data_IF_741562107772
#
_entry.id   IF_741562107772
#
_cell.length_a   1.000
_cell.length_b   1.000
_cell.length_c   1.000
_cell.angle_alpha   90.00
_cell.angle_beta   90.00
_cell.angle_gamma   90.00
#
_symmetry.space_group_name_H-M   'P 1'
#
loop_
_entity.id
_entity.type
_entity.pdbx_description
1 polymer ?
#
# COMPACT_ATOMS: atom_id res chain seq x y z
N UNK A 1 23.30 -42.87 46.82
CA UNK A 1 21.67 -42.31 45.69
C UNK A 1 22.39 -41.06 45.17
N UNK A 2 23.44 -41.58 43.92
CA UNK A 2 23.51 -40.42 42.82
C UNK A 2 22.87 -39.16 42.46
N UNK A 3 23.09 -38.09 43.03
CA UNK A 3 22.17 -36.93 42.57
C UNK A 3 23.20 -36.28 41.56
N UNK A 4 22.10 -36.34 40.33
CA UNK A 4 22.79 -35.77 39.19
C UNK A 4 22.38 -34.33 39.31
N UNK A 5 23.83 -34.10 39.48
CA UNK A 5 23.30 -31.92 39.40
C UNK A 5 23.22 -31.27 38.65
N UNK A 6 21.82 -30.79 38.22
CA UNK A 6 21.45 -30.05 37.12
C UNK A 6 22.93 -29.33 36.41
N UNK A 7 23.13 -29.62 35.17
CA UNK A 7 24.00 -28.68 34.77
C UNK A 7 23.32 -27.66 34.26
N UNK A 8 23.87 -26.21 33.94
CA UNK A 8 23.01 -25.15 33.84
C UNK A 8 22.95 -25.36 31.66
N UNK A 9 21.75 -25.22 31.69
CA UNK A 9 20.95 -25.33 30.32
C UNK A 9 21.63 -24.53 29.09
N UNK A 10 22.53 -25.42 27.89
CA UNK A 10 22.63 -24.24 26.69
C UNK A 10 21.68 -24.14 25.55
N UNK A 11 21.28 -22.92 25.49
CA UNK A 11 20.37 -22.62 24.49
C UNK A 11 21.25 -23.44 22.90
N UNK A 12 20.20 -24.15 22.33
CA UNK A 12 20.63 -24.29 20.65
C UNK A 12 19.95 -23.74 19.69
N UNK A 13 20.27 -23.95 18.66
CA UNK A 13 18.83 -23.11 17.55
C UNK A 13 17.84 -23.82 17.53
N UNK A 14 17.57 -25.26 17.89
CA UNK A 14 16.30 -25.85 18.32
C UNK A 14 15.33 -25.39 19.26
N UNK A 15 16.45 -24.60 19.97
CA UNK A 15 15.01 -23.51 20.78
C UNK A 15 14.91 -22.59 20.86
N UNK A 16 15.20 -21.86 19.55
CA UNK A 16 14.35 -20.77 18.92
C UNK A 16 13.06 -21.19 18.29
N UNK A 17 12.45 -21.97 18.32
CA UNK A 17 11.48 -22.55 17.57
C UNK A 17 10.63 -22.60 18.48
N UNK A 18 11.29 -23.20 20.22
CA UNK A 18 10.37 -22.46 21.49
C UNK A 18 10.22 -21.35 22.20
N UNK A 19 10.89 -20.82 21.40
CA UNK A 19 11.21 -19.27 21.70
C UNK A 19 10.13 -18.09 21.28
N UNK A 20 9.97 -18.52 19.75
CA UNK A 20 9.20 -17.74 18.70
C UNK A 20 7.76 -18.85 19.11
N UNK A 21 7.50 -19.78 19.33
CA UNK A 21 6.48 -20.53 19.61
C UNK A 21 4.88 -19.71 20.40
N UNK A 22 4.00 -19.48 20.25
CA UNK A 22 3.28 -18.80 21.37
C UNK A 22 2.74 -20.08 22.45
N UNK A 23 2.35 -20.04 23.34
CA UNK A 23 2.11 -20.41 24.26
C UNK A 23 1.21 -21.80 24.12
N UNK A 24 0.16 -20.78 23.36
CA UNK A 24 -1.10 -21.63 23.48
C UNK A 24 -1.93 -21.03 21.66
N UNK A 25 -2.92 -21.38 21.22
CA UNK A 25 -3.48 -21.47 19.79
C UNK A 25 -4.53 -21.63 20.35
N UNK A 26 -5.57 -20.78 20.59
CA UNK A 26 -7.04 -20.85 20.42
C UNK A 26 -7.93 -20.93 18.95
N UNK A 27 -8.21 -21.74 18.29
CA UNK A 27 -8.63 -21.81 17.11
C UNK A 27 -10.38 -21.63 17.11
N UNK A 28 -10.97 -20.34 17.34
CA UNK A 28 -12.77 -19.90 17.93
C UNK A 28 -12.82 -20.36 16.03
N UNK A 29 -14.21 -20.05 15.45
CA UNK A 29 -14.88 -20.52 13.84
C UNK A 29 -14.19 -19.22 13.30
N UNK A 30 -14.35 -17.60 13.74
CA UNK A 30 -14.48 -16.52 13.15
C UNK A 30 -12.87 -15.94 13.34
N UNK A 31 -11.84 -16.18 14.40
CA UNK A 31 -10.62 -15.53 14.66
C UNK A 31 -9.98 -16.69 15.55
N UNK A 32 -8.95 -16.32 15.73
CA UNK A 32 -7.63 -17.37 16.18
C UNK A 32 -7.42 -16.55 17.71
N UNK A 33 -6.94 -17.05 18.69
CA UNK A 33 -6.30 -16.20 20.03
C UNK A 33 -5.11 -16.82 20.28
N UNK A 34 -4.23 -16.18 19.28
CA UNK A 34 -2.71 -16.12 19.91
C UNK A 34 -2.03 -15.40 20.72
N UNK A 35 -2.21 -15.92 22.27
CA UNK A 35 -1.76 -15.19 23.75
C UNK A 35 -2.88 -14.48 23.83
N UNK A 36 -2.07 -13.33 24.39
CA UNK A 36 -3.53 -12.63 24.44
C UNK A 36 -3.98 -11.01 23.27
N UNK A 37 -3.17 -11.77 22.13
CA UNK A 37 -4.12 -11.51 20.79
C UNK A 37 -5.55 -11.84 20.12
N UNK A 38 -6.07 -11.16 19.46
CA UNK A 38 -7.11 -11.34 18.89
C UNK A 38 -6.52 -11.72 17.30
N UNK A 39 -7.07 -12.12 16.47
CA UNK A 39 -6.31 -12.31 15.06
C UNK A 39 -7.09 -12.98 13.89
N UNK A 40 -7.41 -12.08 13.32
CA UNK A 40 -8.39 -12.54 11.98
C UNK A 40 -7.65 -12.57 10.46
N UNK A 41 -8.23 -13.30 9.98
CA UNK A 41 -8.11 -13.82 8.52
C UNK A 41 -9.35 -13.19 7.73
N UNK A 42 -8.40 -12.32 6.37
CA UNK A 42 -9.96 -11.83 5.56
C UNK A 42 -9.24 -12.08 4.04
N UNK A 43 -10.14 -12.31 3.34
CA UNK A 43 -9.68 -12.47 1.71
C UNK A 43 -10.46 -12.08 0.80
N UNK A 44 -9.96 -11.47 -0.22
CA UNK A 44 -10.23 -10.88 -0.96
C UNK A 44 -10.99 -11.89 -1.95
N UNK A 45 -12.21 -12.26 -2.70
CA UNK A 45 -13.18 -12.41 -3.52
C UNK A 45 -13.43 -12.20 -4.56
N UNK A 46 -13.91 -10.88 -4.67
CA UNK A 46 -14.28 -10.16 -5.66
C UNK A 46 -14.14 -9.04 -6.05
N UNK A 47 -13.92 -8.57 -7.66
CA UNK A 47 -13.04 -7.17 -7.81
C UNK A 47 -14.42 -6.61 -9.01
N UNK A 48 -13.97 -5.78 -9.55
CA UNK A 48 -15.09 -4.38 -10.10
C UNK A 48 -14.02 -4.89 -11.27
N UNK A 49 -14.56 -4.81 -12.62
CA UNK A 49 -14.66 -4.96 -13.77
C UNK A 49 -13.11 -3.87 -14.57
N UNK A 50 -13.17 -2.50 -13.40
CA UNK A 50 -11.84 -1.60 -13.56
C UNK A 50 -11.44 -1.71 -12.39
N UNK A 51 -10.02 -1.76 -12.15
CA UNK A 51 -9.42 -1.81 -10.91
C UNK A 51 -7.95 -0.33 -11.41
N UNK A 52 -8.59 0.81 -10.68
CA UNK A 52 -7.70 2.01 -10.82
C UNK A 52 -6.35 1.94 -10.17
N UNK A 53 -5.29 2.14 -10.73
CA UNK A 53 -3.71 2.07 -10.01
C UNK A 53 -3.99 2.75 -8.62
N UNK A 54 -3.19 1.95 -7.60
CA UNK A 54 -3.18 2.35 -6.46
C UNK A 54 -4.23 2.07 -5.74
N UNK A 55 -5.32 1.39 -6.10
CA UNK A 55 -6.55 1.15 -5.81
C UNK A 55 -5.89 0.70 -3.55
N UNK A 56 -5.14 -0.27 -3.80
CA UNK A 56 -4.80 -1.23 -2.98
C UNK A 56 -4.12 -0.09 -1.56
N UNK A 57 -3.85 1.44 -2.11
CA UNK A 57 -3.10 1.97 -1.09
C UNK A 57 -3.65 2.09 0.07
N UNK A 58 -5.35 2.96 0.03
CA UNK A 58 -6.64 2.80 1.26
C UNK A 58 -5.88 1.76 2.30
N UNK A 59 -5.50 0.57 2.14
CA UNK A 59 -5.83 -0.66 3.10
C UNK A 59 -4.13 -0.59 4.21
N UNK A 60 -3.35 -0.76 2.41
CA UNK A 60 -1.50 -0.61 3.23
C UNK A 60 -1.43 0.59 3.70
N UNK A 61 -1.79 1.82 3.82
CA UNK A 61 -1.56 2.84 4.77
C UNK A 61 -2.59 3.32 5.78
N UNK A 62 -3.56 2.31 6.65
CA UNK A 62 -4.20 2.12 7.67
C UNK A 62 -3.17 2.00 8.99
N UNK A 63 -3.28 2.92 10.07
CA UNK A 63 -2.73 3.06 10.95
C UNK A 63 -3.07 1.75 12.26
N UNK A 64 -3.61 0.48 11.33
CA UNK A 64 -4.04 -1.17 12.26
C UNK A 64 -2.90 -1.75 12.46
N UNK A 65 -2.32 -2.61 13.25
CA UNK A 65 -1.47 -3.85 12.99
C UNK A 65 -1.69 -4.95 12.23
N UNK A 66 -1.87 -5.44 10.41
CA UNK A 66 -2.18 -6.43 10.21
C UNK A 66 -0.66 -6.54 8.92
N UNK A 67 -0.89 -7.69 8.81
CA UNK A 67 -0.15 -8.57 8.01
C UNK A 67 -0.84 -9.04 6.49
N UNK A 68 -0.59 -8.45 5.48
CA UNK A 68 -1.34 -8.55 4.05
C UNK A 68 0.18 -9.85 3.18
N UNK A 69 -0.74 -10.85 2.64
CA UNK A 69 0.06 -11.71 1.47
C UNK A 69 -0.87 -11.66 -0.01
N UNK A 70 0.17 -11.24 -0.83
CA UNK A 70 -0.54 -11.12 -1.78
C UNK A 70 0.31 -12.50 -2.75
N UNK A 71 -0.43 -13.45 -2.97
CA UNK A 71 -0.15 -14.69 -4.35
C UNK A 71 -0.96 -14.46 -5.46
N UNK A 72 0.23 -14.50 -6.63
CA UNK A 72 0.26 -14.30 -7.77
C UNK A 72 0.83 -15.94 -8.38
N UNK A 73 -0.12 -16.96 -8.41
CA UNK A 73 -0.16 -18.24 -9.19
C UNK A 73 -0.39 -18.26 -10.71
N UNK A 74 0.93 -18.41 -11.65
CA UNK A 74 0.99 -18.47 -12.76
C UNK A 74 -0.02 -19.19 -13.46
N UNK A 75 -1.23 -19.05 -14.79
CA UNK A 75 -1.74 -20.14 -15.08
C UNK A 75 -1.47 -20.38 -16.57
N UNK A 76 -1.25 -21.44 -16.92
CA UNK A 76 -1.00 -22.07 -17.98
C UNK A 76 -1.54 -21.44 -19.42
N UNK A 77 -1.07 -20.94 -20.07
CA UNK A 77 -1.91 -19.88 -21.18
C UNK A 77 -2.44 -21.22 -22.31
N UNK A 78 -2.12 -22.02 -22.67
CA UNK A 78 -3.34 -23.25 -22.75
C UNK A 78 -4.28 -23.72 -22.12
N UNK A 79 -4.19 -24.07 -21.27
CA UNK A 79 -5.18 -23.88 -20.21
C UNK A 79 -6.51 -23.05 -19.93
N UNK A 80 -6.00 -21.93 -19.96
CA UNK A 80 -6.42 -20.52 -20.09
C UNK A 80 -7.33 -20.57 -21.01
N UNK A 81 -6.72 -20.44 -22.25
CA UNK A 81 -7.34 -20.33 -23.87
C UNK A 81 -8.37 -21.51 -23.85
N UNK A 82 -8.08 -22.82 -23.28
CA UNK A 82 -9.39 -23.39 -23.45
C UNK A 82 -10.55 -23.64 -22.59
N UNK A 83 -9.99 -23.12 -21.21
CA UNK A 83 -11.26 -22.63 -19.99
C UNK A 83 -12.06 -21.29 -21.19
N UNK A 84 -11.35 -19.84 -20.94
CA UNK A 84 -12.00 -19.21 -22.44
C UNK A 84 -13.10 -19.81 -23.23
N UNK A 85 -12.18 -20.52 -23.92
CA UNK A 85 -12.71 -20.55 -25.24
C UNK A 85 -14.63 -21.21 -24.93
N UNK A 86 -14.51 -22.26 -24.05
CA UNK A 86 -15.69 -22.79 -23.30
C UNK A 86 -16.60 -21.94 -22.76
N UNK A 87 -16.04 -21.04 -22.12
CA UNK A 87 -16.84 -19.89 -21.70
C UNK A 87 -17.65 -19.31 -22.81
N UNK A 88 -16.43 -18.87 -23.84
CA UNK A 88 -17.07 -17.82 -24.74
C UNK A 88 -18.07 -18.75 -25.34
N UNK A 89 -18.32 -19.98 -25.81
CA UNK A 89 -19.60 -20.57 -26.32
C UNK A 89 -20.13 -21.18 -26.17
N UNK A 90 -20.30 -20.82 -24.77
CA UNK A 90 -21.76 -21.11 -23.57
C UNK A 90 -22.04 -19.62 -23.55
N UNK A 91 -21.77 -18.24 -23.59
CA UNK A 91 -22.33 -17.28 -23.58
C UNK A 91 -23.07 -17.04 -24.98
N UNK A 92 -22.09 -17.77 -25.74
CA UNK A 92 -22.64 -17.40 -27.67
C UNK A 92 -24.20 -18.19 -27.71
N UNK A 93 -23.76 -19.26 -26.85
CA UNK A 93 -25.38 -20.39 -27.45
C UNK A 93 -26.20 -19.66 -25.88
N UNK A 94 -26.19 -19.14 -24.95
CA UNK A 94 -27.22 -18.19 -24.67
C UNK A 94 -27.81 -16.88 -25.31
N UNK A 95 -26.63 -16.47 -26.05
CA UNK A 95 -27.00 -15.17 -26.79
C UNK A 95 -28.27 -15.74 -27.94
N UNK A 96 -27.75 -16.51 -28.47
CA UNK A 96 -28.29 -16.81 -29.55
C UNK A 96 -29.91 -17.72 -29.31
N UNK A 97 -29.94 -18.52 -28.02
CA UNK A 97 -31.26 -18.74 -27.87
C UNK A 97 -32.29 -18.08 -27.25
N UNK A 98 -31.35 -16.36 -27.00
CA UNK A 98 -32.32 -15.34 -26.34
C UNK A 98 -32.87 -14.83 -27.81
N UNK A 99 -32.29 -14.58 -28.51
CA UNK A 99 -32.51 -14.67 -29.91
C UNK A 99 -33.86 -14.86 -30.47
N UNK A 100 -33.54 -16.11 -30.68
CA UNK A 100 -34.55 -17.09 -31.30
C UNK A 100 -35.71 -17.45 -30.56
N UNK A 101 -35.77 -16.93 -29.10
CA UNK A 101 -37.09 -16.62 -28.44
C UNK A 101 -37.41 -15.31 -28.63
N UNK A 102 -36.79 -14.23 -29.24
CA UNK A 102 -37.08 -12.94 -29.53
C UNK A 102 -37.38 -12.21 -28.26
N UNK A 103 -36.15 -12.39 -27.46
CA UNK A 103 -36.19 -12.02 -26.00
C UNK A 103 -35.03 -10.11 -26.38
N UNK A 104 -35.75 -9.54 -25.83
CA UNK A 104 -34.87 -7.76 -25.69
C UNK A 104 -33.37 -8.70 -25.69
N UNK A 105 -32.18 -7.93 -26.36
CA UNK A 105 -30.91 -8.13 -25.81
C UNK A 105 -30.02 -7.67 -24.58
N UNK A 106 -29.44 -8.35 -24.18
CA UNK A 106 -29.07 -8.22 -22.98
C UNK A 106 -27.44 -8.01 -23.01
N UNK A 107 -27.30 -6.39 -22.81
CA UNK A 107 -26.14 -5.53 -22.66
C UNK A 107 -24.84 -6.10 -22.17
N UNK A 108 -25.70 -7.29 -21.04
CA UNK A 108 -24.67 -7.47 -19.88
C UNK A 108 -23.84 -8.62 -20.54
N UNK A 109 -24.82 -9.61 -20.94
CA UNK A 109 -24.05 -10.85 -21.68
C UNK A 109 -23.13 -10.50 -23.57
N UNK A 110 -23.80 -9.09 -23.80
CA UNK A 110 -23.02 -8.81 -24.97
C UNK A 110 -21.73 -8.56 -24.91
N UNK A 111 -21.97 -7.63 -23.52
CA UNK A 111 -20.71 -6.94 -22.89
C UNK A 111 -19.51 -8.38 -22.76
N UNK A 112 -19.56 -8.65 -21.74
CA UNK A 112 -19.40 -10.43 -21.42
C UNK A 112 -18.65 -11.38 -22.58
N UNK A 113 -19.24 -11.39 -23.40
CA UNK A 113 -18.56 -12.36 -24.88
C UNK A 113 -17.49 -11.54 -25.54
N UNK A 114 -17.59 -10.13 -25.32
CA UNK A 114 -17.13 -8.76 -26.11
C UNK A 114 -15.27 -8.72 -25.61
N UNK A 115 -15.65 -8.78 -23.88
CA UNK A 115 -14.29 -8.70 -22.98
C UNK A 115 -13.28 -9.74 -22.83
N UNK A 116 -14.27 -11.27 -23.14
CA UNK A 116 -13.96 -12.13 -23.23
C UNK A 116 -13.12 -12.51 -24.31
N UNK A 117 -13.39 -12.29 -25.79
CA UNK A 117 -12.54 -12.48 -27.13
C UNK A 117 -11.63 -11.20 -27.00
N UNK A 118 -11.78 -10.46 -26.06
CA UNK A 118 -10.55 -9.05 -26.35
C UNK A 118 -9.75 -9.81 -25.73
N UNK A 119 -10.17 -10.55 -24.21
CA UNK A 119 -9.02 -11.15 -23.45
C UNK A 119 -8.18 -12.46 -24.11
N UNK A 120 -9.14 -13.49 -25.06
CA UNK A 120 -8.55 -14.18 -25.93
C UNK A 120 -7.40 -13.48 -26.64
N UNK A 121 -7.80 -12.82 -27.32
CA UNK A 121 -6.52 -12.16 -28.09
C UNK A 121 -5.40 -11.58 -28.07
N UNK A 122 -5.64 -11.13 -26.73
CA UNK A 122 -4.38 -10.38 -25.77
C UNK A 122 -3.58 -11.38 -25.11
N UNK A 123 -4.15 -12.88 -24.53
CA UNK A 123 -3.63 -13.84 -24.44
C UNK A 123 -2.78 -14.63 -25.63
N UNK A 124 -3.44 -14.98 -26.78
CA UNK A 124 -3.30 -15.27 -28.25
C UNK A 124 -1.84 -14.30 -28.46
N UNK A 125 -1.69 -13.21 -28.81
CA UNK A 125 -0.45 -12.46 -29.03
C UNK A 125 0.64 -11.91 -27.90
N UNK A 126 0.66 -12.93 -26.65
CA UNK A 126 1.51 -12.99 -25.70
C UNK A 126 1.67 -11.46 -24.68
N UNK A 127 0.78 -10.83 -25.00
CA UNK A 127 0.62 -9.25 -24.35
C UNK A 127 0.19 -9.53 -23.31
N UNK A 128 -0.15 -10.47 -22.32
CA UNK A 128 -1.04 -10.41 -21.18
C UNK A 128 -0.63 -12.09 -20.74
N UNK A 129 -0.56 -12.21 -19.29
CA UNK A 129 -0.79 -13.74 -18.52
C UNK A 129 -1.71 -13.64 -17.93
N UNK A 130 -2.15 -14.81 -17.37
CA UNK A 130 -3.69 -15.14 -16.42
C UNK A 130 -2.88 -15.60 -15.32
N UNK A 131 -3.30 -15.05 -13.88
CA UNK A 131 -2.86 -15.40 -12.75
C UNK A 131 -4.12 -16.00 -11.93
N UNK A 132 -4.29 -16.84 -11.08
CA UNK A 132 -4.59 -17.16 -9.86
C UNK A 132 -4.07 -16.21 -9.01
N UNK A 133 -4.88 -15.26 -8.21
CA UNK A 133 -4.47 -14.76 -7.48
C UNK A 133 -5.48 -14.55 -6.33
N UNK A 134 -4.22 -14.29 -5.13
CA UNK A 134 -4.91 -14.46 -3.71
C UNK A 134 -4.48 -12.98 -2.73
N UNK A 135 -5.73 -12.61 -1.93
CA UNK A 135 -5.04 -11.52 -1.17
C UNK A 135 -5.79 -11.69 0.01
N UNK A 136 -4.74 -11.71 1.04
CA UNK A 136 -4.99 -11.89 2.58
C UNK A 136 -4.52 -11.37 3.40
N UNK A 137 -5.51 -10.92 4.74
CA UNK A 137 -5.17 -9.92 5.31
C UNK A 137 -5.31 -10.18 6.59
N UNK A 138 -4.31 -10.29 7.54
CA UNK A 138 -4.28 -10.91 8.87
C UNK A 138 -4.49 -9.71 9.61
N UNK A 139 -5.48 -9.25 10.38
CA UNK A 139 -5.67 -8.41 11.75
C UNK A 139 -5.48 -9.03 12.97
N UNK A 140 -4.82 -7.90 14.08
CA UNK A 140 -3.98 -8.26 15.00
C UNK A 140 -4.94 -7.24 16.05
N UNK A 141 -5.37 -7.93 16.76
CA UNK A 141 -5.80 -6.71 18.05
C UNK A 141 -5.69 -7.10 19.99
N UNK A 142 -6.05 -6.18 20.42
CA UNK A 142 -5.87 -6.22 21.94
C UNK A 142 -7.49 -6.74 22.27
N UNK A 143 -8.29 -6.65 21.30
CA UNK A 143 -9.79 -6.88 22.05
C UNK A 143 -10.55 -7.31 20.63
N UNK A 144 -11.67 -8.50 21.03
CA UNK A 144 -12.71 -8.85 19.53
C UNK A 144 -13.73 -7.69 19.48
N UNK A 145 -14.14 -6.23 20.71
CA UNK A 145 -14.61 -5.24 19.74
C UNK A 145 -14.00 -4.40 18.95
N UNK A 146 -12.24 -4.55 18.74
CA UNK A 146 -11.43 -3.71 18.37
C UNK A 146 -11.41 -4.64 16.61
N UNK A 147 -11.16 -5.71 17.30
CA UNK A 147 -11.03 -6.66 15.71
C UNK A 147 -12.35 -6.72 14.74
N UNK A 148 -13.95 -6.67 15.44
CA UNK A 148 -14.66 -6.49 14.86
C UNK A 148 -14.98 -4.88 13.91
N UNK A 149 -14.65 -3.64 14.75
CA UNK A 149 -14.60 -2.49 14.11
C UNK A 149 -13.46 -2.07 12.89
N UNK A 150 -12.66 -2.79 13.06
CA UNK A 150 -11.16 -2.64 12.12
C UNK A 150 -11.84 -3.54 10.84
N UNK A 151 -12.29 -4.32 10.93
CA UNK A 151 -12.75 -5.60 10.13
C UNK A 151 -14.14 -5.07 9.57
N UNK A 152 -14.94 -4.65 9.96
CA UNK A 152 -15.78 -3.49 9.31
C UNK A 152 -15.32 -2.22 8.54
N UNK A 153 -14.61 -1.45 9.24
CA UNK A 153 -14.34 -0.48 8.54
C UNK A 153 -13.70 -0.82 7.15
N UNK A 154 -12.50 -2.53 7.13
CA UNK A 154 -12.01 -2.92 6.26
C UNK A 154 -12.98 -2.94 4.58
N UNK A 155 -13.53 -3.34 5.73
CA UNK A 155 -14.85 -4.18 4.15
C UNK A 155 -15.54 -2.73 3.63
N UNK A 156 -15.82 -1.77 4.54
CA UNK A 156 -16.48 -0.36 4.14
C UNK A 156 -15.10 0.11 2.52
N UNK A 157 -14.31 0.28 3.45
CA UNK A 157 -13.23 0.38 2.05
C UNK A 157 -13.45 -0.18 0.76
N UNK A 158 -13.39 -1.51 0.91
CA UNK A 158 -13.24 -2.30 -0.49
C UNK A 158 -14.81 -2.12 -1.12
N UNK A 159 -16.02 -1.98 -0.41
CA UNK A 159 -17.29 -2.11 -0.87
C UNK A 159 -17.27 -0.95 -1.45
N UNK A 160 -16.37 0.59 -0.75
CA UNK A 160 -16.95 1.47 -1.86
C UNK A 160 -16.05 1.52 -3.15
N UNK A 161 -15.36 0.57 -3.54
CA UNK A 161 -14.56 0.39 -4.55
C UNK A 161 -15.28 -1.22 -5.26
N UNK A 162 -16.34 -1.35 -4.96
CA UNK A 162 -17.16 -2.75 -5.68
C UNK A 162 -16.39 -3.56 -5.16
N UNK A 163 -15.18 -3.71 -4.43
CA UNK A 163 -14.24 -4.81 -3.70
C UNK A 163 -14.89 -5.78 -2.70
N UNK A 164 -15.08 -7.44 -2.45
CA UNK A 164 -15.77 -7.76 -1.46
C UNK A 164 -14.86 -8.88 -0.72
N UNK A 165 -14.87 -8.51 0.82
CA UNK A 165 -13.86 -9.34 1.82
C UNK A 165 -14.45 -10.57 2.13
N UNK A 166 -13.98 -11.64 2.47
CA UNK A 166 -14.74 -12.29 3.53
C UNK A 166 -14.01 -12.87 4.78
N UNK A 167 -14.30 -13.21 5.57
CA UNK A 167 -14.04 -14.16 6.75
C UNK A 167 -13.25 -15.55 6.45
N UNK A 168 -12.02 -16.17 6.49
CA UNK A 168 -11.76 -17.16 6.51
C UNK A 168 -12.19 -17.96 8.00
N UNK A 169 -13.52 -18.13 7.88
CA UNK A 169 -14.68 -19.20 8.98
C UNK A 169 -13.95 -20.29 8.79
N UNK A 170 -13.81 -20.64 10.04
CA UNK A 170 -13.25 -22.27 9.63
C UNK A 170 -12.01 -22.33 9.39
N UNK A 171 -11.38 -21.41 8.67
CA UNK A 171 -9.88 -21.66 8.08
C UNK A 171 -9.22 -20.62 8.79
N UNK A 172 -9.40 -20.32 9.68
CA UNK A 172 -8.50 -19.30 10.64
C UNK A 172 -7.10 -19.46 10.78
N UNK A 173 -6.81 -20.59 11.06
CA UNK A 173 -5.56 -21.17 10.87
C UNK A 173 -4.50 -21.27 9.42
N UNK A 174 -4.83 -22.06 8.73
CA UNK A 174 -5.17 -21.73 7.08
C UNK A 174 -5.01 -20.40 6.46
N UNK A 175 -5.69 -19.20 6.83
CA UNK A 175 -5.74 -17.77 6.60
C UNK A 175 -4.50 -17.46 7.50
N UNK A 176 -4.39 -17.77 8.41
CA UNK A 176 -2.64 -16.97 9.24
C UNK A 176 -1.82 -17.88 9.02
N UNK A 177 -1.79 -18.82 8.38
CA UNK A 177 -0.25 -20.06 7.59
C UNK A 177 -0.43 -18.94 6.21
N UNK A 178 -1.30 -18.51 5.87
CA UNK A 178 -0.91 -17.92 4.27
C UNK A 178 -0.35 -16.79 4.40
N UNK A 179 -0.52 -15.96 5.58
CA UNK A 179 0.14 -14.49 5.80
C UNK A 179 1.42 -14.67 6.15
N UNK A 180 1.66 -15.33 6.73
CA UNK A 180 2.85 -15.82 7.65
C UNK A 180 4.06 -15.74 6.17
N UNK A 181 5.81 -15.25 6.26
CA UNK A 181 6.28 -15.11 5.66
C UNK A 181 7.16 -16.47 5.18
N UNK A 182 6.17 -17.34 4.95
CA UNK A 182 6.97 -18.94 4.62
C UNK A 182 6.72 -19.35 3.02
N UNK A 183 6.05 -17.85 2.37
CA UNK A 183 5.38 -18.72 1.45
C UNK A 183 4.82 -19.83 0.85
N UNK A 184 3.63 -19.86 1.41
CA UNK A 184 3.17 -21.11 2.20
C UNK A 184 0.89 -20.56 1.61
N UNK A 185 0.87 -20.21 0.75
CA UNK A 185 -0.57 -20.40 0.32
C UNK A 185 -1.90 -21.48 0.96
N UNK A 186 -2.59 -21.24 2.19
CA UNK A 186 -3.03 -22.79 2.54
C UNK A 186 -4.49 -22.15 2.43
N UNK A 187 -4.60 -21.03 2.45
CA UNK A 187 -6.09 -20.83 2.00
C UNK A 187 -6.45 -21.44 0.35
N UNK A 188 -5.92 -20.99 -0.22
CA UNK A 188 -6.08 -21.26 -1.65
C UNK A 188 -7.04 -20.57 -1.95
N UNK A 189 -7.56 -19.64 -1.67
CA UNK A 189 -8.80 -18.72 -2.55
C UNK A 189 -8.45 -17.61 -3.41
N UNK A 190 -8.01 -17.52 -4.43
CA UNK A 190 -7.67 -17.19 -5.22
C UNK A 190 -9.30 -16.45 -6.37
N UNK A 191 -8.77 -15.29 -7.10
CA UNK A 191 -9.58 -14.78 -8.56
C UNK A 191 -8.36 -14.83 -9.58
N UNK A 192 -9.17 -15.13 -10.41
CA UNK A 192 -8.34 -15.25 -11.63
C UNK A 192 -8.37 -13.82 -12.41
N UNK A 193 -7.49 -13.07 -12.91
CA UNK A 193 -7.23 -11.79 -13.21
C UNK A 193 -5.82 -11.78 -14.16
N UNK A 194 -5.96 -11.23 -15.43
CA UNK A 194 -5.19 -11.18 -16.72
C UNK A 194 -4.06 -10.14 -15.73
N UNK A 195 -2.65 -9.74 -16.47
CA UNK A 195 -1.49 -8.91 -15.99
C UNK A 195 -1.66 -7.42 -15.38
N UNK A 196 -2.97 -6.85 -15.97
CA UNK A 196 -3.02 -5.46 -15.80
C UNK A 196 -3.74 -5.35 -14.41
N UNK A 197 -4.94 -6.10 -13.91
CA UNK A 197 -5.52 -5.95 -13.11
C UNK A 197 -4.79 -6.78 -11.66
N UNK A 198 -4.19 -7.68 -12.10
CA UNK A 198 -3.02 -8.57 -10.97
C UNK A 198 -2.01 -7.66 -10.48
N UNK A 199 -1.24 -6.47 -11.08
CA UNK A 199 -0.52 -5.40 -11.29
C UNK A 199 -0.74 -4.61 -10.52
N UNK A 200 -1.93 -3.94 -10.70
CA UNK A 200 -2.67 -2.78 -9.79
C UNK A 200 -2.62 -3.11 -8.20
N UNK A 201 -2.26 -4.35 -8.35
CA UNK A 201 -2.17 -4.82 -6.70
C UNK A 201 -1.05 -4.60 -5.94
N UNK A 202 0.09 -4.15 -6.59
CA UNK A 202 1.05 -3.85 -6.04
C UNK A 202 0.91 -2.58 -5.13
N UNK A 203 1.63 -2.83 -3.70
CA UNK A 203 1.28 -1.79 -2.62
C UNK A 203 2.27 -0.09 -2.92
N UNK A 204 3.39 -0.92 -3.58
CA UNK A 204 4.05 0.94 -3.53
C UNK A 204 3.89 1.24 -4.58
N UNK A 205 3.15 2.28 -5.01
CA UNK A 205 3.19 3.53 -6.11
C UNK A 205 3.27 4.58 -5.94
N UNK A 206 4.22 4.78 -4.65
CA UNK A 206 4.57 6.24 -4.54
C UNK A 206 6.32 6.18 -3.88
N UNK A 207 7.15 7.01 -4.98
CA UNK A 207 8.02 7.12 -3.93
C UNK A 207 8.36 7.74 -2.88
N UNK A 208 8.67 7.65 -1.61
CA UNK A 208 8.65 8.27 -0.21
C UNK A 208 9.78 9.13 -0.76
N UNK A 209 10.34 10.77 -0.71
CA UNK A 209 10.79 11.46 -0.17
C UNK A 209 11.38 11.36 1.07
N UNK A 210 11.36 10.35 1.89
CA UNK A 210 11.88 10.74 3.33
C UNK A 210 13.08 9.65 3.72
N UNK A 211 14.05 10.71 3.93
CA UNK A 211 15.49 10.01 4.67
C UNK A 211 15.70 10.63 6.24
N UNK A 212 16.27 9.57 6.56
CA UNK A 212 16.73 9.90 8.32
C UNK A 212 17.78 11.25 7.96
N UNK A 213 17.85 12.07 7.21
CA UNK A 213 18.52 13.60 7.30
C UNK A 213 18.43 14.43 6.23
N UNK A 214 18.26 15.36 6.82
CA UNK A 214 18.23 16.67 6.32
C UNK A 214 16.89 17.34 7.33
N UNK A 215 16.10 18.50 6.48
CA UNK A 215 14.91 19.02 6.38
C UNK A 215 13.70 18.62 6.58
N UNK A 216 12.76 18.86 7.40
CA UNK A 216 11.48 18.50 7.37
C UNK A 216 10.60 19.83 6.35
N UNK A 217 10.17 19.07 5.11
CA UNK A 217 10.09 19.83 3.80
C UNK A 217 8.15 20.15 4.39
N UNK A 218 7.61 18.99 4.81
CA UNK A 218 6.24 18.85 4.80
C UNK A 218 5.54 17.47 5.12
N UNK A 219 4.13 17.08 4.36
CA UNK A 219 3.70 15.85 4.62
C UNK A 219 3.38 15.31 3.27
N UNK A 220 3.53 14.52 2.63
CA UNK A 220 2.86 14.01 1.83
C UNK A 220 1.37 13.91 2.08
N UNK A 221 0.67 14.19 0.80
CA UNK A 221 -0.85 14.09 0.55
C UNK A 221 -1.56 12.74 0.28
N UNK A 222 -0.66 11.92 -0.11
CA UNK A 222 -1.25 10.81 -0.43
C UNK A 222 -1.11 9.62 0.45
N UNK A 223 -0.05 9.58 1.15
CA UNK A 223 0.09 8.41 2.05
C UNK A 223 0.63 8.98 4.11
N UNK A 224 0.66 10.38 3.75
CA UNK A 224 0.44 11.26 5.37
C UNK A 224 2.14 10.70 5.62
N UNK A 225 2.92 10.33 5.11
CA UNK A 225 3.99 10.34 5.27
C UNK A 225 4.93 11.87 5.30
N UNK A 226 6.12 12.05 6.38
CA UNK A 226 6.97 12.88 6.34
C UNK A 226 7.78 13.33 5.33
N UNK A 227 8.12 14.34 4.81
CA UNK A 227 9.07 14.53 3.49
C UNK A 227 10.37 15.16 3.99
N UNK A 228 10.68 14.54 3.92
CA UNK A 228 12.58 14.82 4.99
C UNK A 228 13.13 14.65 3.70
N UNK A 229 13.93 15.29 3.91
CA UNK A 229 15.72 15.17 2.71
C UNK A 229 16.42 16.08 3.05
N UNK A 230 17.77 15.48 2.95
CA UNK A 230 18.90 16.60 2.63
C UNK A 230 18.94 17.15 0.97
N UNK A 231 18.43 18.46 0.76
CA UNK A 231 18.72 18.59 -0.35
C UNK A 231 20.40 19.05 -1.09
N UNK A 232 21.08 18.41 -0.45
CA UNK A 232 22.76 19.13 -0.82
C UNK A 232 23.45 17.58 -1.00
N UNK A 233 22.68 16.80 -0.86
CA UNK A 233 22.86 15.38 -1.11
C UNK A 233 22.87 14.92 -2.33
N UNK A 234 21.73 15.59 -3.21
CA UNK A 234 21.41 15.54 -4.17
C UNK A 234 22.33 15.68 -5.30
N UNK A 235 22.11 15.46 -6.96
CA UNK A 235 22.77 15.34 -7.80
C UNK A 235 23.22 17.22 -8.05
N UNK A 236 21.71 17.98 -8.06
CA UNK A 236 21.37 19.29 -7.97
C UNK A 236 20.92 19.60 -6.69
N UNK A 237 21.56 20.56 -5.91
CA UNK A 237 21.01 21.01 -4.75
C UNK A 237 20.15 22.53 -4.83
N UNK A 238 19.59 23.51 -5.49
CA UNK A 238 18.94 24.14 -6.27
C UNK A 238 17.79 24.02 -6.19
N UNK A 239 16.49 24.44 -5.72
CA UNK A 239 15.38 24.82 -5.61
C UNK A 239 14.74 26.39 -5.60
N UNK A 240 13.43 25.90 -6.51
CA UNK A 240 12.70 26.88 -7.24
C UNK A 240 11.52 26.91 -6.46
N UNK A 241 10.76 28.04 -6.05
CA UNK A 241 9.55 28.13 -5.22
C UNK A 241 8.39 29.07 -5.98
N UNK A 242 7.44 28.08 -6.32
CA UNK A 242 6.23 28.85 -7.13
C UNK A 242 5.59 29.73 -6.35
N UNK A 243 4.45 30.64 -6.43
CA UNK A 243 3.22 30.95 -5.62
C UNK A 243 2.53 31.89 -6.18
N UNK A 244 1.66 31.88 -5.78
CA UNK A 244 0.79 33.26 -5.90
C UNK A 244 0.75 34.18 -4.84
N UNK A 245 0.42 35.46 -4.56
CA UNK A 245 0.02 36.40 -3.71
C UNK A 245 -0.37 35.57 -2.19
N UNK A 246 0.01 35.48 -1.29
CA UNK A 246 -0.72 35.06 -0.23
C UNK A 246 -1.13 33.69 -0.02
N UNK A 247 -0.46 32.16 -1.02
CA UNK A 247 -0.32 30.85 -0.84
C UNK A 247 0.75 30.76 0.17
N UNK A 248 1.12 31.10 0.80
CA UNK A 248 2.65 30.82 1.65
C UNK A 248 3.81 30.89 1.42
N UNK A 249 3.84 31.52 0.24
CA UNK A 249 5.33 31.24 0.00
C UNK A 249 6.75 31.91 0.89
N UNK A 250 6.24 33.33 1.51
CA UNK A 250 7.34 33.46 2.26
C UNK A 250 7.09 32.81 3.63
N UNK A 251 6.19 32.12 3.93
CA UNK A 251 6.39 31.57 4.99
C UNK A 251 6.73 29.81 5.07
N UNK A 252 6.88 29.65 3.63
CA UNK A 252 7.38 28.16 3.70
C UNK A 252 9.04 28.49 3.20
N UNK A 253 9.31 29.16 2.72
CA UNK A 253 10.91 29.60 2.56
C UNK A 253 11.40 30.15 4.15
N UNK A 254 10.96 30.92 4.54
CA UNK A 254 11.39 31.31 6.28
C UNK A 254 11.24 29.86 6.98
N UNK A 255 10.55 28.81 6.78
CA UNK A 255 10.75 27.92 7.76
C UNK A 255 11.74 27.29 6.83
N UNK A 256 11.99 26.98 5.69
CA UNK A 256 12.66 26.44 5.27
C UNK A 256 14.85 26.97 5.59
N UNK A 257 14.54 28.39 5.43
CA UNK A 257 15.65 29.36 5.78
C UNK A 257 16.27 28.67 7.85
N UNK A 258 15.22 28.79 8.44
CA UNK A 258 15.12 28.29 10.01
C UNK A 258 15.79 27.13 10.07
N UNK A 259 15.02 25.68 9.96
CA UNK A 259 15.68 24.22 9.35
C UNK A 259 17.09 24.04 9.21
N UNK A 260 17.71 25.09 7.91
CA UNK A 260 19.29 24.73 7.30
C UNK A 260 19.65 25.49 8.30
N UNK A 261 19.32 26.63 9.16
CA UNK A 261 20.46 27.40 9.49
C UNK A 261 20.47 27.14 11.01
N UNK A 262 19.67 25.62 11.28
CA UNK A 262 19.15 25.10 12.99
C UNK A 262 20.01 23.62 12.54
N UNK A 263 20.40 23.45 10.88
CA UNK A 263 21.47 22.11 10.69
C UNK A 263 22.58 22.78 10.14
N UNK A 264 23.03 23.62 10.95
CA UNK A 264 24.15 24.55 10.37
C UNK A 264 24.72 24.91 9.04
N UNK A 265 23.61 25.00 8.06
CA UNK A 265 23.77 25.44 6.87
C UNK A 265 23.92 27.66 6.72
N UNK A 266 25.09 28.40 6.57
CA UNK A 266 24.89 29.28 6.05
C UNK A 266 23.52 29.74 5.12
N UNK A 267 23.06 31.03 5.57
CA UNK A 267 22.46 31.44 4.80
C UNK A 267 22.40 33.33 3.91
N UNK A 268 22.34 33.17 3.03
CA UNK A 268 22.58 34.66 2.51
C UNK A 268 21.28 34.93 1.68
N UNK A 269 20.71 36.08 1.60
CA UNK A 269 18.84 36.58 1.10
C UNK A 269 19.30 38.00 0.13
N UNK A 270 19.11 38.01 -1.09
CA UNK A 270 18.71 39.24 -1.65
C UNK A 270 17.37 39.18 -1.63
N UNK A 271 17.16 40.16 -0.89
CA UNK A 271 15.27 40.43 -0.54
C UNK A 271 14.99 41.99 -0.91
N UNK A 272 14.86 42.25 -2.28
CA UNK A 272 14.09 43.46 -2.90
C UNK A 272 12.63 43.98 -2.41
N UNK A 273 12.31 43.11 -1.38
CA UNK A 273 10.76 43.17 -0.75
C UNK A 273 10.51 43.87 0.90
N UNK A 274 12.04 44.00 1.55
CA UNK A 274 12.15 44.30 2.90
C UNK A 274 11.21 43.19 3.41
N UNK A 275 11.56 41.66 3.26
CA UNK A 275 10.59 40.86 4.18
C UNK A 275 11.05 40.04 4.98
N UNK A 276 12.51 39.71 5.13
CA UNK A 276 13.43 39.19 6.09
C UNK A 276 14.07 39.84 7.34
N UNK A 277 14.36 41.27 7.10
CA UNK A 277 15.11 41.82 8.21
C UNK A 277 14.76 41.62 9.44
N UNK A 278 13.73 41.28 9.35
CA UNK A 278 13.12 40.60 10.97
C UNK A 278 13.24 39.47 11.01
N UNK A 279 13.37 38.38 10.09
CA UNK A 279 13.88 37.29 10.79
C UNK A 279 15.74 37.34 10.79
N UNK A 280 16.43 37.77 10.12
CA UNK A 280 17.55 38.41 10.30
C UNK A 280 18.17 38.41 11.54
N UNK A 281 17.43 39.64 12.33
CA UNK A 281 16.96 40.07 13.67
C UNK A 281 16.94 38.86 14.88
N UNK A 282 16.37 37.79 14.83
CA UNK A 282 15.54 36.58 15.17
C UNK A 282 17.00 36.27 15.32
N UNK A 283 17.69 35.44 14.30
CA UNK A 283 18.55 34.87 14.12
C UNK A 283 19.90 35.32 14.56
N UNK A 284 20.15 36.45 15.39
CA UNK A 284 21.33 37.41 15.27
C UNK A 284 22.06 37.26 14.46
N UNK A 285 21.72 37.19 12.80
CA UNK A 285 21.77 37.76 11.62
C UNK A 285 22.19 39.24 11.32
N UNK A 286 23.33 39.34 10.20
CA UNK A 286 23.53 40.48 9.36
C UNK A 286 22.66 40.96 8.63
N UNK A 287 22.05 42.53 8.73
CA UNK A 287 21.03 43.06 7.63
C UNK A 287 22.32 44.47 7.26
N UNK A 288 22.20 44.16 5.59
CA UNK A 288 22.93 45.44 5.21
C UNK A 288 21.70 46.08 3.61
N UNK A 289 21.57 47.31 4.06
CA UNK A 289 20.50 48.36 3.37
C UNK A 289 21.26 48.60 2.23
N UNK A 290 21.31 47.57 1.06
CA UNK A 290 21.69 48.37 -0.66
C UNK A 290 21.20 49.57 -0.59
N UNK A 291 21.69 50.24 -1.39
CA UNK A 291 21.00 51.56 -2.01
C UNK A 291 22.04 52.61 -2.76
N UNK A 292 21.50 53.33 -3.41
CA UNK A 292 22.69 54.30 -4.07
C UNK A 292 22.99 55.04 -3.05
N UNK A 293 22.40 55.87 -1.92
CA UNK A 293 22.87 56.08 -0.36
C UNK A 293 23.28 55.43 0.44
N UNK A 294 23.07 54.20 0.82
CA UNK A 294 23.69 53.06 1.64
C UNK A 294 25.42 53.51 1.93
N UNK A 295 25.72 53.32 3.26
CA UNK A 295 27.14 52.94 3.58
C UNK A 295 27.79 51.61 2.78
N UNK A 296 27.05 50.56 3.10
CA UNK A 296 26.97 49.28 2.05
C UNK A 296 27.00 48.87 1.09
N UNK A 297 28.22 48.53 0.38
CA UNK A 297 27.81 48.08 -1.01
C UNK A 297 28.51 46.16 -1.11
N UNK A 298 28.07 45.71 -2.51
CA UNK A 298 29.00 44.94 -3.10
C UNK A 298 29.70 44.91 -3.84
N UNK A 299 31.16 44.32 -3.71
CA UNK A 299 31.97 44.41 -4.34
C UNK A 299 32.09 43.30 -5.26
#
# INVERSE_FOLDING_TARGET
MNIKIPQSYTPSEKDIKNVIAPAAIENAPAYLRLGDKFVKTIFLFTYPRYLSSGWFNQIVNLPELMDISIFAHPVNTVAAMKSLRKKTSQIEAQLMEREEKGLVRDPMLETAFQDIETLRDTLQQGREKMFNVGIYITLQTDSLDELFKIEEKINALFESQLIYAKPAVFQQIEGFSSVLPLGLDKLTTWTLLNSGPASSIFPFVSTNLTSDEGILYGINRHNNTLIIFDRFSLENANSVVFAKAGAGKSFAVKLEILRSLAMGTDVLIIDPENEYERLANTVAGSFFKISLTSESTIN
#
